data_IF_737187893425
#
_entry.id   IF_737187893425
#
_cell.length_a   1.000
_cell.length_b   1.000
_cell.length_c   1.000
_cell.angle_alpha   90.00
_cell.angle_beta   90.00
_cell.angle_gamma   90.00
#
_symmetry.space_group_name_H-M   'P 1'
#
loop_
_entity.id
_entity.type
_entity.pdbx_description
1 polymer ?
#
# COMPACT_ATOMS: atom_id res chain seq x y z
N UNK A 1 5.03 -3.42 0.30
CA UNK A 1 5.21 -4.03 -0.73
C UNK A 1 6.16 -5.23 -1.14
N UNK A 2 5.93 -6.41 -1.07
CA UNK A 2 6.85 -7.57 -1.33
C UNK A 2 7.58 -7.24 -2.54
N UNK A 3 8.94 -7.42 -2.28
CA UNK A 3 10.21 -7.26 -3.45
C UNK A 3 9.26 -7.89 -4.72
N UNK A 4 9.98 -7.06 -5.56
CA UNK A 4 9.65 -7.89 -7.15
C UNK A 4 10.62 -8.61 -7.20
N UNK A 5 10.53 -9.89 -6.62
CA UNK A 5 11.70 -11.21 -6.83
C UNK A 5 11.04 -12.07 -8.23
N UNK A 6 11.62 -11.32 -9.11
CA UNK A 6 12.08 -11.98 -10.26
C UNK A 6 12.10 -13.68 -10.69
N UNK A 7 11.27 -14.37 -9.49
CA UNK A 7 11.07 -15.88 -10.01
C UNK A 7 9.50 -16.01 -11.00
N UNK A 8 10.02 -16.36 -11.93
CA UNK A 8 8.68 -16.65 -12.86
C UNK A 8 7.43 -17.75 -11.88
N UNK A 9 6.84 -17.23 -11.21
CA UNK A 9 5.75 -18.10 -10.23
C UNK A 9 4.93 -18.29 -11.72
N UNK A 10 4.68 -19.86 -11.92
CA UNK A 10 4.23 -20.54 -12.82
C UNK A 10 2.32 -20.47 -12.76
N UNK A 11 1.85 -19.28 -11.68
CA UNK A 11 1.04 -18.93 -12.10
C UNK A 11 0.97 -18.01 -13.58
N UNK A 12 0.42 -18.42 -14.68
CA UNK A 12 0.21 -17.80 -15.75
C UNK A 12 -1.14 -17.10 -15.65
N UNK A 13 -1.28 -16.18 -14.85
CA UNK A 13 -2.24 -15.30 -15.05
C UNK A 13 -2.14 -14.27 -16.04
N UNK A 14 -3.03 -14.56 -17.31
CA UNK A 14 -3.29 -13.83 -18.42
C UNK A 14 -4.12 -13.06 -18.11
N UNK A 15 -4.40 -11.89 -18.14
CA UNK A 15 -5.22 -10.74 -17.97
C UNK A 15 -5.90 -10.43 -19.14
N UNK A 16 -7.31 -10.20 -18.76
CA UNK A 16 -8.25 -9.98 -19.89
C UNK A 16 -7.53 -8.74 -20.86
N UNK A 17 -8.05 -8.52 -22.04
CA UNK A 17 -7.48 -7.90 -23.26
C UNK A 17 -7.75 -6.30 -22.56
N UNK A 18 -9.32 -6.44 -22.12
CA UNK A 18 -9.16 -5.04 -22.00
C UNK A 18 -8.95 -4.17 -20.80
N UNK A 19 -8.53 -5.53 -19.59
CA UNK A 19 -7.85 -5.17 -18.43
C UNK A 19 -6.33 -4.64 -18.95
N UNK A 20 -5.85 -4.82 -19.48
CA UNK A 20 -4.32 -4.71 -19.93
C UNK A 20 -4.23 -3.54 -20.75
N UNK A 21 -5.51 -3.51 -21.97
CA UNK A 21 -5.60 -2.17 -22.59
C UNK A 21 -6.04 -1.14 -21.41
N UNK A 22 -6.82 -1.00 -20.78
CA UNK A 22 -7.04 -0.15 -19.37
C UNK A 22 -5.72 0.25 -19.14
N UNK A 23 -5.11 -0.98 -18.63
CA UNK A 23 -3.78 -0.47 -18.15
C UNK A 23 -2.60 -0.13 -18.55
N UNK A 24 -2.17 0.19 -19.96
CA UNK A 24 -1.85 0.98 -20.85
C UNK A 24 -2.09 1.85 -20.93
N UNK A 25 -2.75 2.15 -21.11
CA UNK A 25 -3.48 3.58 -21.44
C UNK A 25 -3.43 4.53 -20.16
N UNK A 26 -3.68 3.89 -18.45
CA UNK A 26 -3.83 4.73 -17.89
C UNK A 26 -2.44 4.70 -17.14
N UNK A 27 -0.94 3.88 -17.92
CA UNK A 27 -0.47 4.28 -17.01
C UNK A 27 0.85 3.39 -18.15
N UNK A 28 1.27 4.77 -19.53
CA UNK A 28 2.10 4.37 -20.35
C UNK A 28 3.34 4.04 -20.58
N UNK A 29 3.83 4.32 -19.36
CA UNK A 29 5.31 4.55 -18.98
C UNK A 29 5.75 3.40 -18.05
N UNK A 30 4.74 2.87 -17.80
CA UNK A 30 5.37 1.46 -16.42
C UNK A 30 6.58 0.69 -17.34
N UNK A 31 6.56 0.42 -16.62
CA UNK A 31 8.05 -0.74 -16.53
C UNK A 31 7.87 -1.70 -15.35
N UNK A 32 8.76 -2.87 -15.51
CA UNK A 32 8.87 -4.45 -15.19
C UNK A 32 7.47 -4.32 -14.79
N UNK A 33 6.35 -4.61 -15.68
CA UNK A 33 4.98 -5.53 -15.30
C UNK A 33 4.79 -6.75 -15.64
N UNK A 34 3.92 -7.20 -14.04
CA UNK A 34 3.83 -8.44 -13.74
C UNK A 34 2.61 -8.19 -13.59
N UNK A 35 1.59 -9.47 -14.08
CA UNK A 35 0.43 -9.72 -13.65
C UNK A 35 0.05 -11.18 -12.67
N UNK A 36 -0.95 -10.62 -11.64
CA UNK A 36 -1.01 -12.20 -10.99
C UNK A 36 -2.45 -11.63 -10.31
N UNK A 37 -3.44 -12.79 -10.36
CA UNK A 37 -4.42 -13.38 -9.49
C UNK A 37 -4.13 -13.44 -8.00
N UNK A 38 -4.84 -12.24 -7.47
CA UNK A 38 -5.05 -11.49 -5.75
C UNK A 38 -6.70 -11.48 -5.23
N UNK A 39 -6.85 -12.73 -4.77
CA UNK A 39 -8.83 -12.87 -4.14
C UNK A 39 -9.65 -12.09 -5.00
N UNK A 40 -9.20 -13.03 -6.34
CA UNK A 40 -10.68 -13.02 -7.14
C UNK A 40 -10.09 -11.44 -8.07
N UNK A 41 -9.03 -10.75 -7.73
CA UNK A 41 -8.58 -9.41 -8.54
C UNK A 41 -7.42 -9.55 -9.82
N UNK A 42 -7.64 -8.81 -10.70
CA UNK A 42 -6.60 -8.84 -11.58
C UNK A 42 -5.71 -8.11 -11.37
N UNK A 43 -4.70 -8.03 -11.05
CA UNK A 43 -3.43 -7.26 -10.15
C UNK A 43 -2.10 -7.20 -11.11
N UNK A 44 -1.71 -5.52 -11.37
CA UNK A 44 -0.85 -5.20 -12.01
C UNK A 44 0.22 -4.76 -11.19
N UNK A 45 1.61 -5.57 -11.02
CA UNK A 45 2.71 -4.63 -10.06
C UNK A 45 3.40 -4.72 -11.00
N UNK A 46 3.98 -2.74 -10.92
CA UNK A 46 4.61 -2.39 -12.20
C UNK A 46 5.49 -1.59 -11.17
N UNK A 47 6.71 -0.89 -12.14
CA UNK A 47 7.54 0.48 -11.86
C UNK A 47 7.05 1.52 -12.26
N UNK A 48 7.15 2.38 -11.75
CA UNK A 48 6.76 4.12 -12.43
C UNK A 48 7.66 5.29 -11.66
N UNK A 49 8.26 5.69 -12.59
CA UNK A 49 8.98 6.83 -12.26
C UNK A 49 10.02 6.42 -11.11
N UNK A 50 10.21 4.80 -10.79
CA UNK A 50 11.19 4.42 -10.30
C UNK A 50 10.91 3.79 -8.92
N UNK A 51 9.63 3.70 -8.86
CA UNK A 51 8.86 3.37 -7.61
C UNK A 51 8.08 2.05 -7.75
N UNK A 52 8.11 1.51 -6.77
CA UNK A 52 6.64 0.18 -6.85
C UNK A 52 5.10 0.57 -6.82
N UNK A 53 4.51 -0.30 -7.83
CA UNK A 53 3.12 0.43 -7.27
C UNK A 53 2.36 -0.97 -8.10
N UNK A 54 0.93 -0.51 -7.50
CA UNK A 54 0.49 -1.95 -7.76
C UNK A 54 -1.00 -1.53 -8.29
N UNK A 55 -1.96 -1.78 -9.14
CA UNK A 55 -3.14 -1.74 -10.22
C UNK A 55 -3.57 -2.99 -9.89
N UNK A 56 -4.99 -2.76 -9.29
CA UNK A 56 -6.07 -3.56 -8.91
C UNK A 56 -7.25 -3.95 -9.79
N UNK A 57 -7.65 -4.39 -10.08
CA UNK A 57 -8.80 -4.93 -11.39
C UNK A 57 -10.04 -5.87 -11.07
N UNK A 58 -11.25 -5.62 -11.22
CA UNK A 58 -12.50 -6.48 -11.18
C UNK A 58 -11.88 -7.72 -12.15
N UNK A 59 -12.37 -8.91 -12.15
CA UNK A 59 -12.75 -10.21 -12.73
C UNK A 59 -12.87 -9.67 -14.11
N UNK A 60 -13.92 -8.58 -14.48
CA UNK A 60 -14.61 -8.05 -15.38
C UNK A 60 -13.78 -6.70 -16.09
N UNK A 61 -12.42 -6.51 -15.81
CA UNK A 61 -11.45 -5.60 -16.49
C UNK A 61 -11.90 -4.03 -16.09
N UNK A 62 -12.73 -3.78 -14.66
CA UNK A 62 -12.52 -2.76 -14.44
C UNK A 62 -11.83 -2.09 -13.15
N UNK A 63 -10.94 -0.92 -13.57
CA UNK A 63 -10.35 -0.91 -12.22
C UNK A 63 -10.86 -0.54 -11.22
N UNK A 64 -9.89 -0.63 -10.00
CA UNK A 64 -10.32 -0.02 -8.75
C UNK A 64 -9.60 0.90 -7.62
N UNK A 65 -8.45 0.47 -7.79
CA UNK A 65 -7.92 0.70 -7.38
C UNK A 65 -6.03 1.11 -7.69
N UNK A 66 -4.99 2.01 -7.45
CA UNK A 66 -3.67 1.21 -7.24
C UNK A 66 -3.54 2.44 -6.32
N UNK A 67 -2.21 1.44 -5.80
CA UNK A 67 -1.20 1.75 -4.30
C UNK A 67 0.28 2.36 -5.52
N UNK A 68 0.69 3.33 -4.94
CA UNK A 68 1.90 3.66 -5.21
C UNK A 68 2.51 4.10 -4.01
N UNK A 69 3.61 3.57 -4.16
CA UNK A 69 4.86 4.06 -2.73
C UNK A 69 5.73 5.03 -2.92
N UNK A 70 5.22 6.35 -1.78
CA UNK A 70 5.96 7.80 -2.45
C UNK A 70 6.75 7.91 -0.96
N UNK A 71 7.22 8.72 -0.69
CA UNK A 71 8.12 9.24 0.14
C UNK A 71 7.44 9.74 1.25
N UNK A 72 8.10 10.21 2.58
CA UNK A 72 7.38 11.04 3.34
C UNK A 72 7.61 13.01 2.73
N UNK A 73 8.10 13.48 2.00
CA UNK A 73 8.08 14.51 1.59
C UNK A 73 7.24 14.44 0.52
N UNK A 74 6.55 13.95 0.02
CA UNK A 74 5.58 13.65 -0.93
C UNK A 74 3.82 13.58 -0.25
N UNK A 75 3.88 13.55 0.91
CA UNK A 75 2.66 13.73 1.90
C UNK A 75 2.00 14.79 1.69
N UNK A 76 0.80 15.00 1.49
CA UNK A 76 0.29 16.15 2.03
C UNK A 76 0.55 17.02 3.49
N UNK A 77 0.93 18.24 3.11
CA UNK A 77 1.15 19.12 4.83
C UNK A 77 0.36 18.80 5.30
N UNK A 78 -1.10 18.79 5.36
CA UNK A 78 -2.05 18.16 6.75
C UNK A 78 -1.99 16.99 6.69
N UNK A 79 -1.62 16.16 6.12
CA UNK A 79 -1.38 14.35 6.39
C UNK A 79 0.31 14.25 7.50
N UNK A 80 1.33 15.45 6.75
CA UNK A 80 2.41 15.34 7.69
C UNK A 80 2.09 15.70 8.72
N UNK A 81 1.60 16.68 9.02
CA UNK A 81 1.23 17.43 10.26
C UNK A 81 0.54 16.70 11.51
N UNK A 82 -0.47 16.56 10.36
CA UNK A 82 -1.47 15.13 11.79
C UNK A 82 -0.57 14.23 12.30
N UNK A 83 0.12 13.64 11.55
CA UNK A 83 1.02 12.14 11.92
C UNK A 83 1.82 13.16 12.68
N UNK A 84 2.63 13.70 12.49
CA UNK A 84 3.86 14.39 13.71
C UNK A 84 3.50 15.01 15.01
N UNK A 85 2.01 15.73 14.85
CA UNK A 85 1.86 16.39 16.04
C UNK A 85 1.46 14.69 17.16
N UNK A 86 0.83 13.66 16.20
CA UNK A 86 0.59 12.18 17.10
C UNK A 86 1.78 11.29 17.63
N UNK A 87 2.44 11.40 16.70
CA UNK A 87 4.12 10.57 16.50
C UNK A 87 5.24 11.44 17.08
N UNK A 88 5.41 12.80 17.03
CA UNK A 88 5.96 13.44 16.67
C UNK A 88 7.03 13.25 15.15
N UNK A 89 8.31 13.72 15.49
CA UNK A 89 9.27 13.76 13.73
C UNK A 89 10.16 12.93 13.80
N UNK A 90 10.52 12.32 14.91
CA UNK A 90 11.39 10.76 15.39
C UNK A 90 10.80 9.52 15.10
N UNK A 91 10.13 9.49 14.75
CA UNK A 91 8.90 7.84 15.05
C UNK A 91 9.43 7.25 13.64
N UNK A 92 9.83 5.96 13.49
CA UNK A 92 10.74 5.31 12.67
C UNK A 92 9.78 4.84 11.47
N UNK A 93 9.27 5.49 10.19
CA UNK A 93 8.70 4.98 9.30
C UNK A 93 8.62 3.59 8.55
N UNK A 94 8.26 2.73 8.48
CA UNK A 94 8.67 1.63 7.24
C UNK A 94 8.53 1.63 6.21
N UNK A 95 6.82 2.35 5.75
CA UNK A 95 6.39 2.04 4.75
C UNK A 95 5.12 3.83 4.03
N UNK A 96 5.26 4.26 3.19
CA UNK A 96 4.40 5.36 3.01
C UNK A 96 3.66 5.01 1.51
N UNK A 97 2.53 4.61 1.88
CA UNK A 97 1.56 4.40 0.38
C UNK A 97 0.55 5.53 0.20
N UNK A 98 0.43 6.64 -1.27
CA UNK A 98 -0.65 6.94 -1.59
C UNK A 98 -1.81 5.47 -2.31
N UNK A 99 -3.11 5.74 -1.96
CA UNK A 99 -4.27 4.58 -2.83
C UNK A 99 -4.70 6.14 -3.48
N UNK A 100 -5.05 5.50 -4.71
CA UNK A 100 -5.88 6.22 -5.57
C UNK A 100 -7.47 5.45 -5.65
N UNK A 101 -8.48 5.66 -5.45
CA UNK A 101 -9.50 4.58 -5.75
C UNK A 101 -10.88 5.33 -6.86
N UNK A 102 -11.13 4.16 -7.39
CA UNK A 102 -12.41 4.54 -8.78
C UNK A 102 -13.40 5.49 -7.99
N UNK A 103 -13.20 5.93 -6.79
CA UNK A 103 -14.74 6.77 -6.72
C UNK A 103 -13.73 8.29 -6.19
N UNK A 104 -12.95 8.62 -6.78
CA UNK A 104 -11.91 9.70 -7.09
C UNK A 104 -11.39 10.08 -5.09
N UNK A 105 -11.28 9.35 -4.46
CA UNK A 105 -11.06 9.69 -3.24
C UNK A 105 -9.61 8.95 -2.96
N UNK A 106 -8.49 9.75 -2.08
CA UNK A 106 -7.13 9.20 -2.31
C UNK A 106 -7.13 9.26 -0.62
N UNK A 107 -6.20 7.70 -0.17
CA UNK A 107 -6.07 7.30 1.07
C UNK A 107 -4.57 7.63 0.65
N UNK A 108 -3.78 8.33 1.95
CA UNK A 108 -2.11 7.63 2.53
C UNK A 108 -2.60 7.14 3.66
N UNK A 109 -1.40 6.25 3.70
CA UNK A 109 -1.38 4.93 3.92
C UNK A 109 0.53 5.38 4.90
N UNK A 110 0.53 5.12 6.23
CA UNK A 110 1.53 5.22 6.89
C UNK A 110 1.93 4.23 7.65
N UNK A 111 3.14 2.91 7.39
CA UNK A 111 3.41 2.00 8.31
C UNK A 111 4.63 2.86 9.29
N UNK A 112 4.50 2.51 10.50
CA UNK A 112 5.29 3.44 11.58
C UNK A 112 5.69 2.20 13.01
N UNK A 113 6.66 2.94 13.81
CA UNK A 113 7.47 1.31 14.55
C UNK A 113 7.19 2.48 16.03
N UNK A 114 6.40 2.14 17.09
CA UNK A 114 6.13 2.65 17.99
C UNK A 114 6.08 2.14 19.04
N UNK A 115 5.81 2.34 20.57
CA UNK A 115 5.51 1.89 21.77
C UNK A 115 4.46 1.68 22.19
N UNK A 116 3.28 0.91 22.61
CA UNK A 116 2.77 0.67 22.39
C UNK A 116 2.39 0.00 24.26
N UNK A 117 1.93 0.80 25.55
CA UNK A 117 1.88 0.01 26.81
C UNK A 117 3.20 -0.54 27.06
N UNK A 118 4.19 0.07 26.95
CA UNK A 118 5.21 -0.30 27.21
C UNK A 118 6.32 -1.36 25.75
N UNK A 119 5.51 -1.85 24.75
CA UNK A 119 5.95 -2.90 23.76
C UNK A 119 6.18 -2.05 22.34
N UNK A 120 7.37 -2.91 21.80
CA UNK A 120 6.90 -1.93 20.95
C UNK A 120 5.71 -2.90 19.76
N UNK A 121 5.54 -2.00 18.92
CA UNK A 121 4.31 -1.96 18.27
C UNK A 121 4.42 -1.72 16.70
N UNK A 122 3.98 -1.85 15.74
CA UNK A 122 3.92 -1.47 14.52
C UNK A 122 2.10 -1.09 14.53
N UNK A 123 2.39 0.34 14.18
CA UNK A 123 1.28 0.93 13.90
C UNK A 123 0.73 1.21 12.18
N UNK A 124 -0.42 1.07 11.85
CA UNK A 124 -1.13 0.94 10.87
C UNK A 124 -2.44 2.48 10.71
N UNK A 125 -1.55 3.69 9.87
CA UNK A 125 -2.40 4.75 10.03
C UNK A 125 -2.76 5.31 8.49
N UNK A 126 -4.20 5.35 8.28
CA UNK A 126 -5.15 5.78 6.89
C UNK A 126 -5.77 6.98 7.54
N UNK A 127 -5.19 8.22 6.72
CA UNK A 127 -5.47 9.22 6.68
C UNK A 127 -6.41 9.84 5.22
N UNK A 128 -6.96 10.52 5.17
CA UNK A 128 -7.70 11.35 4.37
C UNK A 128 -6.37 12.25 3.77
N UNK A 129 -6.94 12.95 2.71
CA UNK A 129 -6.09 14.39 2.00
C UNK A 129 -6.12 15.59 2.94
N UNK A 130 -7.25 15.50 3.69
CA UNK A 130 -7.33 16.66 4.80
C UNK A 130 -6.73 16.27 6.18
N UNK A 131 -5.75 15.25 6.40
CA UNK A 131 -5.28 14.72 7.48
C UNK A 131 -6.52 14.31 8.45
N UNK A 132 -7.51 14.24 8.10
CA UNK A 132 -8.12 13.25 9.07
C UNK A 132 -7.97 11.86 8.89
N UNK A 133 -7.61 11.53 10.17
CA UNK A 133 -7.19 10.19 10.71
C UNK A 133 -8.34 9.44 10.50
N UNK A 134 -8.59 8.09 9.48
CA UNK A 134 -9.80 7.55 9.44
C UNK A 134 -9.47 5.87 9.68
N UNK A 135 -8.49 5.62 9.52
CA UNK A 135 -8.07 4.39 10.80
C UNK A 135 -6.86 4.32 10.91
N UNK A 136 -6.86 3.45 12.29
CA UNK A 136 -5.70 3.16 13.17
C UNK A 136 -5.24 1.60 13.35
N UNK A 137 -4.86 1.17 12.88
CA UNK A 137 -4.28 -0.63 13.45
C UNK A 137 -3.03 -0.49 14.31
N UNK A 138 -3.26 -1.44 15.41
CA UNK A 138 -2.01 -1.40 16.01
C UNK A 138 -1.58 -3.34 16.15
N UNK A 139 -0.29 -3.47 15.49
CA UNK A 139 0.24 -5.21 15.22
C UNK A 139 1.34 -5.10 16.48
N UNK A 140 0.98 -5.63 17.78
CA UNK A 140 2.02 -5.61 19.02
C UNK A 140 2.94 -6.80 18.76
N UNK A 141 4.16 -6.43 18.54
CA UNK A 141 5.24 -7.97 18.21
C UNK A 141 4.95 -8.32 19.21
N UNK A 142 4.98 -7.56 20.75
CA UNK A 142 5.13 -8.84 21.20
C UNK A 142 4.24 -10.31 21.74
N UNK A 143 3.12 -9.95 21.28
CA UNK A 143 1.85 -11.22 21.46
C UNK A 143 2.14 -12.31 20.01
N UNK A 144 2.70 -12.00 19.11
CA UNK A 144 3.32 -13.29 18.24
C UNK A 144 4.66 -13.83 18.78
N UNK A 145 5.29 -13.53 19.50
CA UNK A 145 6.24 -14.26 19.74
C UNK A 145 5.74 -15.09 21.63
N UNK A 146 5.10 -14.51 22.25
CA UNK A 146 4.33 -15.55 23.21
C UNK A 146 2.51 -16.30 23.21
N UNK A 147 2.40 -15.86 22.01
CA UNK A 147 1.03 -16.80 21.70
C UNK A 147 1.24 -18.23 21.96
N UNK A 148 2.58 -19.17 21.31
CA UNK A 148 2.43 -20.25 22.04
C UNK A 148 2.65 -20.45 23.56
N UNK A 149 2.65 -19.68 24.48
CA UNK A 149 2.54 -19.55 26.03
C UNK A 149 0.95 -19.29 26.38
N UNK A 150 0.24 -18.71 25.57
CA UNK A 150 -0.77 -18.42 26.21
C UNK A 150 -1.98 -19.53 25.78
N UNK A 151 -2.04 -20.34 25.35
CA UNK A 151 -3.07 -21.29 25.56
C UNK A 151 -3.17 -22.44 26.35
#
# INVERSE_FOLDING_TARGET
FATLSGVGCSDDYNAPAVTRSDFEMRYPTATHVEWEKKKGYGVAEFILDGRECEAWYTKSGEWVMTRFEIRYNELPDAVRVAFEQSYGTQTPIDDIERLERNDNTTIYYIQAETVVDGFPSEINLEYSSDGTLLRNTVDVEYFDYWDDYLL
#
